data_IF_589902573145
#
_entry.id   IF_589902573145
#
_cell.length_a   1.000
_cell.length_b   1.000
_cell.length_c   1.000
_cell.angle_alpha   90.00
_cell.angle_beta   90.00
_cell.angle_gamma   90.00
#
_symmetry.space_group_name_H-M   'P 1'
#
loop_
_entity.id
_entity.type
_entity.pdbx_description
1 polymer ?
#
# COMPACT_ATOMS: atom_id res chain seq x y z
N UNK A 1 -6.83 -18.63 1.79
CA UNK A 1 -7.65 -17.10 2.28
C UNK A 1 -6.34 -15.94 1.60
N UNK A 2 -6.56 -15.93 0.82
CA UNK A 2 -5.93 -14.60 -0.07
C UNK A 2 -5.59 -13.30 0.31
N UNK A 3 -4.70 -12.94 1.46
CA UNK A 3 -4.58 -12.13 2.51
C UNK A 3 -3.86 -10.68 1.39
N UNK A 4 -4.35 -9.39 1.19
CA UNK A 4 -4.25 -8.57 0.69
C UNK A 4 -3.37 -7.11 1.88
N UNK A 5 -2.37 -7.39 1.41
CA UNK A 5 -1.18 -6.20 1.81
C UNK A 5 -0.98 -5.35 1.40
N UNK A 6 -1.52 -3.99 2.03
CA UNK A 6 -0.75 -2.53 1.42
C UNK A 6 0.02 -2.27 2.19
N UNK A 7 1.09 -1.78 1.04
CA UNK A 7 2.22 -1.08 1.38
C UNK A 7 2.40 0.14 0.59
N UNK A 8 2.63 0.95 1.92
CA UNK A 8 2.59 2.38 1.93
C UNK A 8 4.14 3.10 1.29
N UNK A 9 5.04 3.05 0.88
CA UNK A 9 6.67 3.49 0.53
C UNK A 9 7.20 3.88 -0.29
N UNK A 10 8.16 4.75 -0.03
CA UNK A 10 8.32 5.37 -2.03
C UNK A 10 9.83 4.98 -2.47
N UNK A 11 10.44 3.98 -0.74
CA UNK A 11 11.73 3.69 -1.48
C UNK A 11 12.02 2.28 -2.40
N UNK A 12 12.98 1.97 -3.40
CA UNK A 12 12.53 1.00 -4.11
C UNK A 12 12.84 -0.46 -3.47
N UNK A 13 14.11 0.06 -2.77
CA UNK A 13 14.77 -1.24 -2.23
C UNK A 13 13.59 -1.91 -1.33
N UNK A 14 13.37 -1.04 -0.38
CA UNK A 14 12.15 -1.16 0.46
C UNK A 14 11.07 -2.22 0.18
N UNK A 15 10.14 -1.54 -1.05
CA UNK A 15 9.24 -2.36 -1.65
C UNK A 15 9.51 -3.81 -2.37
N UNK A 16 10.98 -3.84 -2.90
CA UNK A 16 11.56 -5.18 -3.72
C UNK A 16 10.85 -6.23 -2.71
N UNK A 17 12.39 -5.43 -1.02
CA UNK A 17 11.97 -6.48 0.14
C UNK A 17 11.07 -7.29 0.20
N UNK A 18 10.02 -6.48 0.76
CA UNK A 18 8.74 -6.42 1.22
C UNK A 18 7.92 -7.71 0.06
N UNK A 19 8.16 -7.12 -1.66
CA UNK A 19 7.30 -7.66 -2.33
C UNK A 19 8.08 -9.43 -2.49
N UNK A 20 9.14 -9.25 -2.40
CA UNK A 20 9.98 -10.84 -2.26
C UNK A 20 9.42 -11.63 -0.96
N UNK A 21 9.46 -10.90 -0.20
CA UNK A 21 8.98 -11.34 1.16
C UNK A 21 7.40 -12.24 0.94
N UNK A 22 6.46 -11.29 0.34
CA UNK A 22 4.87 -11.38 0.00
C UNK A 22 5.09 -13.00 -1.05
N UNK A 23 5.87 -12.81 -1.61
CA UNK A 23 5.94 -13.55 -3.16
C UNK A 23 6.22 -15.06 -2.30
N UNK A 24 7.21 -15.42 -1.27
CA UNK A 24 7.48 -16.48 -0.83
C UNK A 24 6.19 -16.86 -0.15
N UNK A 25 6.15 -16.18 0.75
CA UNK A 25 4.71 -16.11 1.65
C UNK A 25 3.14 -16.57 0.99
N UNK A 26 3.03 -16.40 -0.27
CA UNK A 26 2.02 -16.66 -1.15
C UNK A 26 0.79 -15.39 -0.81
N UNK A 27 1.30 -14.14 -0.26
CA UNK A 27 0.52 -12.94 0.06
C UNK A 27 0.07 -12.34 -1.21
N UNK A 28 -1.23 -11.72 -1.34
CA UNK A 28 -0.64 -10.40 -2.40
C UNK A 28 -0.88 -9.08 -1.64
N UNK A 29 -0.26 -8.29 -2.18
CA UNK A 29 0.73 -6.77 -2.51
C UNK A 29 -0.07 -6.03 -3.34
N UNK A 30 -0.55 -4.96 -2.80
CA UNK A 30 -0.54 -3.62 -3.29
C UNK A 30 0.30 -2.42 -2.91
N UNK A 31 0.69 -2.12 -3.83
CA UNK A 31 1.70 -0.99 -3.42
C UNK A 31 1.49 0.89 -3.94
N UNK A 32 1.61 1.82 -2.27
CA UNK A 32 1.23 3.06 -3.21
C UNK A 32 2.36 4.01 -2.42
N UNK A 33 2.67 4.83 -3.32
CA UNK A 33 3.86 5.34 -3.78
C UNK A 33 4.01 6.76 -2.20
N UNK A 34 3.29 7.42 -2.32
CA UNK A 34 2.66 8.51 -1.26
C UNK A 34 1.58 8.38 -0.01
N UNK A 35 0.83 9.48 0.52
CA UNK A 35 0.48 10.02 0.79
C UNK A 35 -1.16 9.73 0.12
N UNK A 36 -1.36 10.53 -1.05
CA UNK A 36 -2.15 10.71 -1.81
C UNK A 36 -3.01 9.59 -2.41
N UNK A 37 -1.71 8.60 -2.68
CA UNK A 37 -1.93 7.22 -3.60
C UNK A 37 -2.61 6.09 -2.64
N UNK A 38 -2.21 6.78 -1.33
CA UNK A 38 -2.69 5.52 -0.41
C UNK A 38 -4.60 6.52 -0.06
N UNK A 39 -4.67 7.58 0.36
CA UNK A 39 -6.07 7.88 0.47
C UNK A 39 -6.97 7.94 -0.45
N UNK A 40 -6.57 8.07 -1.94
CA UNK A 40 -7.53 7.59 -3.39
C UNK A 40 -7.72 6.20 -3.32
N UNK A 41 -6.50 5.47 -3.01
CA UNK A 41 -6.97 3.88 -2.71
C UNK A 41 -7.84 3.85 -1.78
N UNK A 42 -7.38 3.95 -0.33
CA UNK A 42 -8.72 3.54 0.70
C UNK A 42 -9.92 4.00 0.64
N UNK A 43 -9.86 5.84 -0.16
CA UNK A 43 -11.21 6.02 -0.41
C UNK A 43 -11.86 6.07 -1.81
N UNK A 44 -11.51 5.15 -2.48
CA UNK A 44 -12.19 5.00 -3.66
C UNK A 44 -12.40 5.65 -4.82
N UNK A 45 -11.23 6.58 -4.60
CA UNK A 45 -10.97 7.74 -5.72
C UNK A 45 -10.58 7.23 -7.06
N UNK A 46 -10.63 8.29 -7.96
CA UNK A 46 -9.98 8.47 -9.16
C UNK A 46 -10.04 6.52 -9.96
N UNK A 47 -8.73 6.32 -10.00
CA UNK A 47 -8.47 5.05 -10.61
C UNK A 47 -8.72 3.75 -9.55
N UNK A 48 -8.92 3.66 -8.25
CA UNK A 48 -9.53 3.05 -7.29
C UNK A 48 -10.67 3.02 -6.91
N UNK A 49 -11.67 3.49 -8.16
CA UNK A 49 -13.46 3.03 -7.82
C UNK A 49 -13.61 1.73 -7.76
N UNK A 50 -12.72 1.06 -8.46
CA UNK A 50 -13.32 -0.63 -8.82
C UNK A 50 -12.60 -1.54 -7.73
N UNK A 51 -13.55 -2.21 -6.96
CA UNK A 51 -12.98 -3.13 -5.88
C UNK A 51 -12.37 -4.53 -6.56
N UNK A 52 -13.27 -4.74 -7.46
CA UNK A 52 -12.72 -6.17 -7.92
C UNK A 52 -11.22 -6.16 -8.41
N UNK A 53 -10.91 -4.61 -8.62
CA UNK A 53 -9.24 -4.78 -9.35
C UNK A 53 -8.34 -3.88 -8.15
N UNK A 54 -9.15 -3.52 -7.27
CA UNK A 54 -8.78 -3.24 -6.03
C UNK A 54 -9.13 -3.18 -4.84
N UNK A 55 -9.00 -4.47 -4.31
CA UNK A 55 -9.93 -4.68 -2.94
C UNK A 55 -9.18 -4.17 -1.82
N UNK A 56 -10.60 -4.25 -1.47
CA UNK A 56 -9.97 -3.83 0.46
C UNK A 56 -8.81 -4.48 1.43
N UNK A 57 -7.89 -3.70 1.78
CA UNK A 57 -6.50 -4.56 2.06
C UNK A 57 -6.78 -5.12 3.16
N UNK A 58 -7.06 -6.45 4.01
CA UNK A 58 -6.81 -6.99 5.37
C UNK A 58 -5.60 -5.97 6.31
N UNK A 59 -5.03 -5.56 6.03
CA UNK A 59 -3.57 -5.50 7.13
C UNK A 59 -2.80 -4.15 5.48
N UNK A 60 -2.29 -2.59 6.69
CA UNK A 60 -1.67 -1.89 5.58
C UNK A 60 -0.28 -1.51 6.25
N UNK A 61 0.90 -1.62 5.81
CA UNK A 61 2.00 -1.40 6.42
C UNK A 61 2.17 0.06 5.78
N UNK A 62 2.45 0.81 6.33
CA UNK A 62 3.01 2.46 6.27
C UNK A 62 4.44 2.77 6.72
N UNK A 63 5.07 3.53 6.06
CA UNK A 63 6.08 3.70 5.99
C UNK A 63 6.22 5.58 6.40
N UNK A 64 6.46 5.97 7.82
CA UNK A 64 6.71 6.67 8.78
C UNK A 64 7.57 7.87 8.14
N UNK A 65 8.85 7.54 8.05
CA UNK A 65 9.94 8.44 7.12
C UNK A 65 9.90 8.71 5.88
N UNK A 66 8.54 8.95 4.95
CA UNK A 66 8.81 9.16 3.53
C UNK A 66 9.16 10.76 3.41
N UNK A 67 10.24 10.70 2.49
CA UNK A 67 11.00 12.39 2.00
C UNK A 67 9.93 13.77 1.70
N UNK A 68 8.72 13.34 1.35
CA UNK A 68 8.15 14.11 0.90
C UNK A 68 6.54 14.21 1.57
N UNK A 69 6.25 13.22 2.21
CA UNK A 69 4.94 13.49 3.38
C UNK A 69 4.90 12.79 4.50
N UNK A 70 4.63 13.08 5.61
CA UNK A 70 4.78 12.54 6.85
C UNK A 70 3.84 11.48 6.96
N UNK A 71 4.24 9.94 6.89
CA UNK A 71 3.33 8.84 6.95
C UNK A 71 2.08 9.26 7.25
N UNK A 72 2.81 9.69 9.02
CA UNK A 72 1.43 10.15 9.70
C UNK A 72 0.39 10.67 9.23
N UNK A 73 0.26 11.69 8.24
CA UNK A 73 -0.75 11.94 7.68
C UNK A 73 -1.91 10.86 6.41
N UNK A 74 -1.63 9.93 6.68
CA UNK A 74 -2.50 8.94 6.32
C UNK A 74 -3.31 8.08 7.40
N UNK A 75 -2.78 8.36 8.40
CA UNK A 75 -3.75 8.01 9.57
C UNK A 75 -4.70 8.90 10.18
N UNK A 76 -4.77 10.23 9.93
CA UNK A 76 -5.76 11.09 10.16
C UNK A 76 -7.01 10.91 9.41
#
# INVERSE_FOLDING_TARGET
MNRLLMLVEDDENDIFLIESSEKVGGGLLTVTRDRDEAIQYLSREERYANRERFPIPDMILLNLKMPRKSGFEVLE
#
